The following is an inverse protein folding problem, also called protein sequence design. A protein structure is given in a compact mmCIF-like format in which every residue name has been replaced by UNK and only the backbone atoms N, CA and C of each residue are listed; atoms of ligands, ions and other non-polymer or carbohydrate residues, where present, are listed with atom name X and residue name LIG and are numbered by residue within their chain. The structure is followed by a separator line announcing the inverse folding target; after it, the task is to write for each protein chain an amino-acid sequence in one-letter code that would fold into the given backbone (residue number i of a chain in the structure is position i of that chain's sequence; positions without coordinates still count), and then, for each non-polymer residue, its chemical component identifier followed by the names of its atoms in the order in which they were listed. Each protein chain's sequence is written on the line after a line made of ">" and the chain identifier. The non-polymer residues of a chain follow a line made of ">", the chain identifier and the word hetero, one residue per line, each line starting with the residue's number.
data_IF_079216908330
#
_entry.id   IF_079216908330
#
_cell.length_a   1.000
_cell.length_b   1.000
_cell.length_c   1.000
_cell.angle_alpha   90.00
_cell.angle_beta   90.00
_cell.angle_gamma   90.00
#
_symmetry.space_group_name_H-M   'P 1'
#
loop_
_entity.id
_entity.type
_entity.pdbx_description
1 polymer ?
#
# COMPACT_ATOMS: atom_id res chain seq x y z
N UNK A 1 17.18 48.04 32.54
CA UNK A 1 16.81 49.04 32.58
C UNK A 1 15.85 48.45 34.39
N UNK A 2 15.07 47.94 34.38
CA UNK A 2 14.47 47.29 35.71
C UNK A 2 15.23 46.99 36.69
N UNK A 3 16.22 45.98 36.52
CA UNK A 3 17.54 45.57 37.35
C UNK A 3 18.24 47.22 38.24
N UNK A 4 18.97 47.65 36.98
CA UNK A 4 20.02 48.77 37.14
C UNK A 4 18.84 49.91 37.91
N UNK A 5 17.67 49.98 37.79
CA UNK A 5 16.86 50.95 38.22
C UNK A 5 16.88 50.76 39.82
N UNK A 6 15.83 49.46 40.11
CA UNK A 6 15.75 48.88 41.20
C UNK A 6 17.24 48.72 42.17
N UNK A 7 18.62 48.71 41.73
CA UNK A 7 19.51 48.70 42.12
C UNK A 7 19.76 49.78 42.72
N UNK A 8 19.74 51.24 42.11
CA UNK A 8 19.42 52.28 42.39
C UNK A 8 19.01 52.99 43.31
N UNK A 9 17.49 52.42 43.73
CA UNK A 9 17.00 52.80 44.55
C UNK A 9 16.46 52.24 45.82
N UNK A 10 17.70 51.02 46.09
CA UNK A 10 18.14 49.94 46.98
C UNK A 10 18.90 51.27 47.82
N UNK A 11 19.69 51.26 46.62
CA UNK A 11 21.32 52.37 47.86
C UNK A 11 20.99 54.22 47.80
N UNK A 12 19.62 54.50 47.49
CA UNK A 12 18.77 55.84 48.09
C UNK A 12 18.10 55.32 49.26
N UNK A 13 16.83 54.57 49.40
CA UNK A 13 15.67 54.44 50.18
C UNK A 13 16.16 52.73 51.20
N UNK A 14 17.41 52.64 51.20
CA UNK A 14 17.85 51.50 51.62
C UNK A 14 16.88 50.45 52.01
N UNK A 15 16.14 49.86 51.00
CA UNK A 15 15.06 49.37 51.22
C UNK A 15 15.23 47.86 51.06
N UNK A 16 15.09 46.47 51.23
CA UNK A 16 15.36 45.59 50.44
C UNK A 16 14.69 45.16 49.36
N UNK A 17 15.64 44.40 48.84
CA UNK A 17 14.81 44.04 47.14
C UNK A 17 13.05 43.74 47.54
N UNK A 18 12.93 42.82 48.50
CA UNK A 18 11.65 42.00 48.35
C UNK A 18 10.49 43.50 48.16
N UNK A 19 10.86 44.19 49.27
CA UNK A 19 9.79 45.50 49.51
C UNK A 19 9.91 46.41 48.43
N UNK A 20 11.15 46.54 47.64
CA UNK A 20 11.06 47.50 47.05
C UNK A 20 9.45 46.50 45.21
N UNK A 21 10.50 45.58 45.35
CA UNK A 21 9.31 44.42 44.02
C UNK A 21 7.78 44.75 44.74
N UNK A 22 7.34 44.44 45.83
CA UNK A 22 6.10 44.75 46.37
C UNK A 22 5.47 46.06 46.19
N UNK A 23 6.31 46.91 46.89
CA UNK A 23 6.12 48.64 46.45
C UNK A 23 5.41 48.53 44.95
N UNK A 24 6.71 48.23 43.98
CA UNK A 24 6.29 47.99 42.47
C UNK A 24 5.62 47.22 41.28
N UNK A 25 4.61 46.07 42.70
CA UNK A 25 3.83 45.66 42.00
C UNK A 25 5.18 44.61 40.88
N UNK A 26 6.05 44.54 41.08
CA UNK A 26 7.05 43.41 40.65
C UNK A 26 7.10 42.00 41.01
N UNK A 27 6.83 40.55 40.77
CA UNK A 27 7.41 39.47 41.12
C UNK A 27 8.48 39.35 41.51
N UNK A 28 8.79 39.51 42.56
CA UNK A 28 10.13 39.09 43.67
C UNK A 28 11.34 37.96 42.91
N UNK A 29 10.80 37.04 42.52
CA UNK A 29 11.35 35.91 41.87
C UNK A 29 11.97 36.09 40.39
N UNK A 30 10.66 37.01 39.26
CA UNK A 30 11.45 36.88 38.28
C UNK A 30 12.67 38.49 38.44
N UNK A 31 11.90 39.19 39.04
CA UNK A 31 13.53 40.07 39.57
C UNK A 31 14.68 39.51 39.97
N UNK A 32 14.74 38.61 41.12
CA UNK A 32 15.78 37.16 41.00
C UNK A 32 16.79 36.74 40.28
N UNK A 33 15.70 36.38 39.32
CA UNK A 33 16.60 36.04 37.84
C UNK A 33 16.99 36.54 37.42
N UNK A 34 16.44 37.67 36.67
CA UNK A 34 16.78 38.68 35.69
C UNK A 34 18.56 39.40 36.47
N UNK A 35 18.08 39.50 37.52
CA UNK A 35 19.34 39.96 38.58
C UNK A 35 20.35 39.26 38.71
N UNK A 36 20.31 37.94 38.56
CA UNK A 36 21.36 36.48 38.36
C UNK A 36 22.04 36.37 37.51
N UNK A 37 20.90 36.78 36.37
CA UNK A 37 21.51 36.82 34.84
C UNK A 37 22.40 37.75 34.51
N UNK A 38 22.12 38.89 35.08
CA UNK A 38 22.94 40.49 34.85
C UNK A 38 24.40 40.05 35.57
N UNK A 39 23.86 39.77 36.93
CA UNK A 39 25.45 39.48 37.21
C UNK A 39 26.53 38.74 36.44
N UNK A 40 26.18 37.74 35.74
CA UNK A 40 26.70 36.63 34.77
C UNK A 40 27.45 36.97 33.35
N UNK A 41 26.60 38.46 33.33
CA UNK A 41 26.84 39.14 32.15
C UNK A 41 25.77 38.39 30.47
N UNK A 42 24.71 38.26 31.03
CA UNK A 42 23.54 37.30 30.56
C UNK A 42 22.90 38.40 30.26
N UNK A 43 21.42 38.18 29.47
CA UNK A 43 20.41 39.31 29.21
C UNK A 43 19.56 38.96 30.62
N UNK A 44 19.13 40.17 30.57
CA UNK A 44 17.87 39.74 31.88
C UNK A 44 16.53 38.90 31.23
N UNK A 45 16.06 38.91 30.11
CA UNK A 45 15.03 38.68 29.38
C UNK A 45 15.81 37.58 28.04
N UNK A 46 15.95 36.60 28.47
CA UNK A 46 16.02 35.52 26.86
C UNK A 46 14.73 36.04 26.05
N UNK A 47 14.88 36.22 24.69
CA UNK A 47 13.76 35.75 23.91
C UNK A 47 13.41 34.77 23.97
N UNK A 48 12.03 34.46 23.88
CA UNK A 48 11.33 33.13 23.80
C UNK A 48 11.62 32.68 22.52
N UNK A 49 12.18 30.94 22.70
CA UNK A 49 12.08 30.56 21.35
C UNK A 49 13.73 30.56 20.61
N UNK A 50 14.13 29.79 19.68
CA UNK A 50 15.28 29.15 19.22
C UNK A 50 15.48 30.80 18.07
N UNK A 51 17.14 31.23 18.12
CA UNK A 51 16.98 31.88 17.30
C UNK A 51 16.54 32.00 15.78
N UNK A 52 16.01 32.97 15.35
CA UNK A 52 15.34 32.61 13.44
C UNK A 52 17.18 32.61 13.19
N UNK A 53 17.67 31.55 12.65
CA UNK A 53 18.39 31.57 11.59
C UNK A 53 17.60 31.13 10.37
N UNK A 54 18.26 31.53 9.48
CA UNK A 54 17.97 31.92 7.97
C UNK A 54 17.30 29.97 7.74
N UNK A 55 15.98 30.44 7.17
CA UNK A 55 15.25 28.94 6.98
C UNK A 55 16.06 28.36 5.72
N UNK A 56 16.21 26.58 6.42
CA UNK A 56 16.57 25.88 5.40
C UNK A 56 15.62 25.84 3.91
N UNK A 57 16.43 25.64 2.85
CA UNK A 57 15.77 26.03 2.02
C UNK A 57 15.05 24.40 1.12
N UNK A 58 13.89 24.51 0.88
CA UNK A 58 12.94 23.60 0.85
C UNK A 58 14.08 22.14 -0.12
N UNK A 59 14.60 23.07 -0.88
CA UNK A 59 15.67 22.08 -2.13
C UNK A 59 16.51 22.01 -1.67
N UNK A 60 17.05 22.31 -0.90
CA UNK A 60 18.71 22.12 -0.15
C UNK A 60 17.65 20.55 0.58
N UNK A 61 16.63 20.64 1.47
CA UNK A 61 16.54 19.23 1.96
C UNK A 61 16.13 18.41 1.03
N UNK A 62 15.75 18.44 0.05
CA UNK A 62 14.91 17.60 -1.13
C UNK A 62 16.23 17.38 -1.31
N UNK A 63 17.02 17.19 -1.99
CA UNK A 63 18.61 16.95 -2.24
C UNK A 63 19.07 16.01 -1.45
N UNK A 64 19.03 16.76 -0.32
CA UNK A 64 19.51 15.94 1.19
C UNK A 64 18.88 14.74 1.45
N UNK A 65 17.69 14.67 0.93
CA UNK A 65 16.61 13.00 1.15
C UNK A 65 16.90 12.26 0.26
N UNK A 66 17.03 13.05 -1.10
CA UNK A 66 17.28 11.94 -2.31
C UNK A 66 18.92 10.97 -2.08
N UNK A 67 19.57 11.86 -1.79
CA UNK A 67 21.06 11.15 -1.26
C UNK A 67 20.68 10.47 -0.32
N UNK A 68 19.96 10.25 0.72
CA UNK A 68 19.56 9.10 1.77
C UNK A 68 19.09 7.79 0.81
N UNK A 69 20.28 6.87 1.33
CA UNK A 69 20.16 5.73 0.77
C UNK A 69 18.45 5.27 0.70
N UNK A 70 18.43 4.72 -0.47
CA UNK A 70 16.92 4.19 -0.63
C UNK A 70 16.80 2.92 0.15
N UNK A 71 15.97 2.53 0.77
CA UNK A 71 15.65 1.54 1.30
C UNK A 71 15.62 1.65 3.06
N UNK A 72 15.97 2.32 3.60
CA UNK A 72 16.24 2.39 5.51
C UNK A 72 15.58 3.43 5.91
N UNK A 73 13.37 3.42 5.82
CA UNK A 73 12.66 4.41 6.38
C UNK A 73 13.54 5.06 7.86
N UNK A 74 14.28 4.80 8.48
CA UNK A 74 14.81 4.84 9.67
C UNK A 74 15.80 6.02 9.56
N UNK A 75 16.64 6.05 8.68
CA UNK A 75 17.68 7.09 7.77
C UNK A 75 16.73 8.19 7.75
N UNK A 76 15.54 8.44 7.16
CA UNK A 76 15.10 9.85 6.24
C UNK A 76 13.89 10.35 7.71
N UNK A 77 14.10 9.94 8.89
CA UNK A 77 13.33 10.18 10.19
C UNK A 77 13.67 11.61 10.30
N UNK A 78 12.57 12.39 10.96
CA UNK A 78 13.03 13.81 11.63
C UNK A 78 13.96 13.68 12.52
N UNK A 79 13.88 12.45 13.35
CA UNK A 79 14.52 12.67 14.69
C UNK A 79 16.49 12.76 14.37
N UNK A 80 16.79 12.10 13.20
CA UNK A 80 18.12 11.88 12.49
C UNK A 80 17.94 13.31 11.62
N UNK A 81 17.54 13.32 10.68
CA UNK A 81 17.74 14.73 10.00
C UNK A 81 17.91 15.89 11.28
N UNK A 82 17.40 15.99 12.46
CA UNK A 82 16.96 17.14 12.97
C UNK A 82 18.73 17.28 13.76
N UNK A 83 19.28 16.19 13.97
CA UNK A 83 21.30 16.30 14.34
C UNK A 83 21.47 16.93 13.43
N UNK A 84 21.08 16.63 12.38
CA UNK A 84 22.27 17.12 11.10
C UNK A 84 21.97 18.72 10.69
N UNK A 85 20.40 19.12 11.56
CA UNK A 85 20.02 20.87 10.81
C UNK A 85 19.64 21.27 12.09
N UNK A 86 19.66 20.77 13.34
CA UNK A 86 19.63 21.41 14.74
C UNK A 86 20.12 22.94 15.03
N UNK A 87 21.28 23.44 14.04
CA UNK A 87 21.87 24.36 14.45
C UNK A 87 21.07 25.64 13.42
N UNK A 88 20.07 25.34 12.44
CA UNK A 88 19.64 26.14 11.40
C UNK A 88 18.48 26.00 11.27
N UNK A 89 17.43 24.78 12.18
CA UNK A 89 16.22 24.83 11.90
C UNK A 89 15.87 24.15 13.27
N UNK A 90 13.98 24.68 13.19
CA UNK A 90 14.13 24.14 14.82
C UNK A 90 13.43 23.05 14.15
N UNK A 91 13.18 22.05 15.43
CA UNK A 91 12.59 20.25 15.12
C UNK A 91 11.37 20.58 14.72
N UNK A 92 10.37 21.23 14.98
CA UNK A 92 9.13 21.25 14.20
C UNK A 92 9.38 22.19 12.89
N UNK A 93 10.04 23.02 12.56
CA UNK A 93 9.64 23.27 10.97
C UNK A 93 10.29 22.46 10.29
N UNK A 94 11.66 21.83 10.80
CA UNK A 94 12.19 20.65 9.74
C UNK A 94 11.30 20.04 9.55
N UNK A 95 10.19 19.13 10.46
CA UNK A 95 9.56 18.25 10.71
C UNK A 95 8.19 18.94 9.72
N UNK A 96 8.17 20.10 9.76
CA UNK A 96 6.55 20.66 8.56
C UNK A 96 7.47 20.38 6.69
N UNK A 97 8.39 20.80 6.71
CA UNK A 97 9.34 20.82 5.54
C UNK A 97 10.16 19.57 5.15
N UNK A 98 10.22 18.54 6.07
CA UNK A 98 10.08 16.97 5.93
C UNK A 98 8.51 16.11 5.37
N UNK A 99 7.75 16.83 6.12
CA UNK A 99 6.29 16.15 5.71
C UNK A 99 5.99 16.64 4.21
N UNK A 100 6.23 18.10 3.97
CA UNK A 100 6.21 18.87 2.34
C UNK A 100 6.57 18.17 1.22
N UNK A 101 8.02 17.98 1.65
CA UNK A 101 8.55 17.18 0.94
C UNK A 101 7.70 15.76 0.74
N UNK A 102 8.07 14.77 1.70
CA UNK A 102 7.27 13.20 1.48
C UNK A 102 6.03 13.84 0.81
N UNK A 103 5.05 14.74 1.05
CA UNK A 103 3.59 14.80 0.42
C UNK A 103 3.83 15.07 -1.12
N UNK A 104 4.96 15.87 -1.54
CA UNK A 104 4.93 16.31 -3.15
C UNK A 104 5.72 14.89 -3.38
N UNK A 105 5.75 14.11 -2.98
CA UNK A 105 6.49 12.72 -3.81
C UNK A 105 6.04 11.65 -3.58
N UNK A 106 4.91 11.68 -2.73
CA UNK A 106 3.61 11.04 -2.36
C UNK A 106 2.67 11.30 -3.85
N UNK A 107 2.00 12.98 -3.82
CA UNK A 107 1.55 13.13 -5.05
C UNK A 107 2.14 12.89 -6.72
N UNK A 108 3.52 12.85 -6.49
CA UNK A 108 4.55 12.28 -7.66
C UNK A 108 4.04 11.18 -8.40
N UNK A 109 4.74 9.78 -7.03
CA UNK A 109 4.20 8.66 -7.30
C UNK A 109 2.67 8.31 -7.68
N UNK A 110 1.63 8.78 -6.74
CA UNK A 110 0.70 8.61 -7.20
C UNK A 110 0.43 8.89 -8.89
N UNK A 111 0.85 9.89 -9.44
CA UNK A 111 0.26 10.15 -10.76
C UNK A 111 1.37 9.54 -11.30
N UNK A 112 2.14 8.63 -11.38
CA UNK A 112 2.51 7.88 -11.95
C UNK A 112 2.01 6.20 -12.10
N UNK A 113 1.40 5.91 -10.45
CA UNK A 113 0.92 4.96 -10.28
C UNK A 113 -0.09 5.05 -12.02
N UNK A 114 -0.09 3.41 -12.51
CA UNK A 114 -1.44 2.63 -13.16
C UNK A 114 -2.30 2.27 -12.29
N UNK A 115 -3.49 2.58 -12.86
CA UNK A 115 -4.23 1.91 -12.03
C UNK A 115 -5.46 1.27 -13.03
N UNK A 116 -5.41 0.12 -12.87
CA UNK A 116 -6.45 -0.87 -13.36
C UNK A 116 -7.79 -1.29 -12.92
N UNK A 117 -8.72 -0.94 -13.88
CA UNK A 117 -10.09 -1.22 -13.10
C UNK A 117 -10.28 -2.50 -13.80
N UNK A 118 -11.00 -3.01 -12.93
CA UNK A 118 -11.76 -4.12 -14.29
C UNK A 118 -13.39 -4.45 -14.26
N UNK A 119 -13.54 -4.57 -15.51
CA UNK A 119 -15.26 -4.25 -16.14
C UNK A 119 -15.78 -5.57 -16.11
N UNK A 120 -15.31 -6.12 -16.21
CA UNK A 120 -16.11 -7.33 -16.43
C UNK A 120 -15.93 -8.77 -15.51
N UNK A 121 -17.25 -8.84 -14.46
CA UNK A 121 -17.35 -9.61 -13.41
C UNK A 121 -17.05 -11.72 -13.93
N UNK A 122 -16.63 -12.17 -13.38
CA UNK A 122 -16.09 -13.36 -13.13
C UNK A 122 -15.27 -14.00 -14.32
N UNK A 123 -15.03 -12.98 -15.22
CA UNK A 123 -13.52 -13.19 -16.28
C UNK A 123 -12.17 -13.50 -15.94
N UNK A 124 -11.67 -12.31 -14.90
CA UNK A 124 -10.51 -12.46 -14.27
C UNK A 124 -10.50 -12.57 -13.10
N UNK A 125 -10.24 -13.33 -12.23
CA UNK A 125 -9.79 -13.95 -10.80
C UNK A 125 -8.60 -13.58 -10.15
N UNK A 126 -8.15 -13.21 -8.96
CA UNK A 126 -7.05 -13.25 -8.62
C UNK A 126 -6.93 -14.06 -7.46
N UNK A 127 -5.54 -14.68 -7.22
CA UNK A 127 -5.17 -15.54 -5.86
C UNK A 127 -4.06 -14.99 -5.16
N UNK A 128 -4.45 -15.10 -3.59
CA UNK A 128 -3.31 -14.83 -2.84
C UNK A 128 -3.14 -15.04 -1.56
N UNK A 129 -2.17 -15.53 -0.81
CA UNK A 129 -2.12 -16.29 0.26
C UNK A 129 -1.39 -15.19 1.72
N UNK A 130 -2.27 -15.51 2.69
CA UNK A 130 -1.56 -14.89 3.86
C UNK A 130 -1.71 -15.72 5.02
N UNK A 131 -0.62 -15.22 5.85
CA UNK A 131 -0.82 -16.27 7.35
C UNK A 131 -1.18 -15.85 7.92
N UNK A 132 -2.24 -16.42 9.16
CA UNK A 132 -3.26 -15.73 9.57
C UNK A 132 -2.69 -15.44 11.03
N UNK A 133 -2.49 -17.22 11.44
CA UNK A 133 -1.77 -17.37 12.70
C UNK A 133 -0.64 -18.06 13.35
N UNK A 134 0.10 -18.53 13.92
CA UNK A 134 1.16 -19.11 14.25
C UNK A 134 0.80 -19.57 16.00
N UNK A 135 0.80 -20.77 15.79
CA UNK A 135 0.79 -21.58 17.20
C UNK A 135 1.79 -22.79 17.26
N UNK A 136 2.23 -22.50 18.47
CA UNK A 136 3.47 -22.91 18.80
C UNK A 136 4.66 -23.64 17.45
N UNK A 137 4.15 -25.00 17.22
CA UNK A 137 4.79 -25.12 15.80
C UNK A 137 3.75 -25.57 14.29
N UNK A 138 2.83 -24.71 14.58
CA UNK A 138 1.53 -24.58 13.12
C UNK A 138 1.49 -23.35 13.38
N UNK A 139 1.75 -23.11 11.52
CA UNK A 139 1.10 -21.95 11.10
C UNK A 139 -0.10 -21.95 9.95
N UNK A 140 -0.62 -21.14 10.40
CA UNK A 140 -2.44 -21.43 9.68
C UNK A 140 -2.03 -20.06 8.22
N UNK A 141 -2.43 -20.79 7.47
CA UNK A 141 -2.42 -19.38 6.47
C UNK A 141 -3.95 -19.60 5.60
N UNK A 142 -4.23 -18.46 5.05
CA UNK A 142 -5.16 -18.28 4.31
C UNK A 142 -4.93 -18.05 2.97
N UNK A 143 -5.80 -19.19 2.38
CA UNK A 143 -5.40 -19.15 0.80
C UNK A 143 -6.81 -18.24 -0.03
N UNK A 144 -6.94 -17.23 -0.21
CA UNK A 144 -8.20 -16.58 -1.27
C UNK A 144 -7.84 -16.40 -2.81
N UNK A 145 -9.17 -16.49 -2.78
CA UNK A 145 -9.66 -16.21 -4.56
C UNK A 145 -10.11 -15.21 -4.72
N UNK A 146 -10.34 -14.39 -5.43
CA UNK A 146 -11.42 -13.32 -5.70
C UNK A 146 -11.47 -13.14 -6.87
N UNK A 147 -13.15 -12.94 -7.45
CA UNK A 147 -13.20 -11.85 -8.46
C UNK A 147 -13.00 -10.77 -8.44
N UNK A 148 -12.33 -10.06 -9.52
CA UNK A 148 -11.91 -8.92 -9.48
C UNK A 148 -12.65 -7.53 -9.81
N UNK A 149 -13.74 -7.89 -10.75
CA UNK A 149 -14.42 -6.66 -10.87
C UNK A 149 -15.91 -6.89 -10.46
N UNK A 150 -15.96 -7.83 -9.68
CA UNK A 150 -17.85 -8.00 -8.98
C UNK A 150 -17.30 -7.91 -7.42
N UNK A 151 -15.97 -8.24 -7.29
CA UNK A 151 -15.63 -8.39 -5.22
C UNK A 151 -15.91 -9.77 -4.83
N UNK A 152 -16.52 -10.60 -5.24
CA UNK A 152 -16.88 -12.03 -5.15
C UNK A 152 -15.74 -13.03 -4.83
N UNK A 153 -16.04 -13.27 -3.37
CA UNK A 153 -14.81 -13.86 -2.84
C UNK A 153 -15.11 -15.83 -2.72
N UNK A 154 -14.48 -16.52 -3.40
CA UNK A 154 -14.87 -17.62 -3.64
C UNK A 154 -14.74 -18.28 -2.00
N UNK A 155 -14.93 -19.67 -1.72
CA UNK A 155 -14.62 -20.41 -1.13
C UNK A 155 -13.13 -20.29 -0.31
N UNK A 156 -13.09 -19.80 0.78
CA UNK A 156 -11.26 -20.02 0.80
C UNK A 156 -11.07 -20.97 1.42
N UNK A 157 -9.41 -21.12 1.49
CA UNK A 157 -9.08 -22.62 2.12
C UNK A 157 -7.95 -21.79 3.40
N UNK A 158 -8.14 -22.44 3.84
CA UNK A 158 -7.33 -22.36 5.51
C UNK A 158 -6.83 -24.00 5.89
N UNK A 159 -5.70 -23.73 5.52
CA UNK A 159 -4.60 -25.11 6.32
C UNK A 159 -3.14 -24.47 6.76
N UNK A 160 -2.33 -25.56 6.78
CA UNK A 160 -0.96 -25.11 6.71
C UNK A 160 -0.75 -24.47 5.26
N UNK A 161 0.60 -23.56 5.53
CA UNK A 161 1.39 -22.79 4.05
C UNK A 161 1.15 -24.34 3.13
N UNK A 162 0.22 -23.55 2.13
CA UNK A 162 0.26 -24.21 0.63
C UNK A 162 1.27 -25.08 0.09
N UNK A 163 1.49 -26.09 -0.38
CA UNK A 163 1.82 -26.63 -1.27
C UNK A 163 1.43 -26.23 -2.72
N UNK A 164 2.32 -26.21 -4.05
CA UNK A 164 1.50 -26.04 -4.68
C UNK A 164 0.52 -26.82 -5.39
N UNK A 165 0.40 -28.00 -4.90
CA UNK A 165 -0.74 -29.14 -5.10
C UNK A 165 -1.77 -29.05 -4.93
N UNK A 166 -1.93 -28.62 -3.20
CA UNK A 166 -2.89 -28.21 -2.63
C UNK A 166 -3.60 -26.88 -3.33
N UNK A 167 -3.10 -26.09 -3.60
CA UNK A 167 -3.54 -24.70 -4.21
C UNK A 167 -4.30 -25.09 -5.58
N UNK A 168 -3.65 -26.30 -6.57
CA UNK A 168 -3.85 -27.12 -7.67
C UNK A 168 -5.28 -27.32 -7.39
N UNK A 169 -4.98 -27.93 -6.40
CA UNK A 169 -6.57 -28.69 -6.26
C UNK A 169 -7.31 -28.02 -5.88
N UNK A 170 -7.82 -27.08 -5.02
CA UNK A 170 -8.41 -25.58 -4.52
C UNK A 170 -9.01 -25.25 -5.94
N UNK A 171 -8.05 -24.60 -6.75
CA UNK A 171 -8.51 -24.30 -7.97
C UNK A 171 -9.09 -25.04 -8.87
N UNK A 172 -8.72 -26.05 -8.92
CA UNK A 172 -9.60 -27.27 -9.87
C UNK A 172 -11.07 -27.27 -8.90
N UNK A 173 -11.31 -27.26 -8.10
CA UNK A 173 -12.96 -27.57 -7.46
C UNK A 173 -13.01 -26.23 -7.46
N UNK A 174 -12.67 -24.88 -7.70
CA UNK A 174 -13.62 -23.70 -7.10
C UNK A 174 -13.84 -23.36 -9.30
N UNK A 175 -12.72 -24.51 -10.16
CA UNK A 175 -13.29 -24.10 -11.64
C UNK A 175 -14.70 -25.32 -11.36
N UNK A 176 -14.54 -26.46 -11.35
CA UNK A 176 -15.56 -27.24 -11.33
C UNK A 176 -17.19 -26.11 -11.01
N UNK A 177 -16.86 -25.69 -9.61
CA UNK A 177 -18.15 -25.25 -8.92
C UNK A 177 -18.47 -23.81 -9.55
N UNK A 178 -17.90 -23.31 -10.22
CA UNK A 178 -18.25 -21.40 -10.28
C UNK A 178 -17.56 -21.31 -11.90
N UNK A 179 -17.25 -22.12 -12.52
CA UNK A 179 -16.68 -22.34 -13.70
C UNK A 179 -15.24 -21.78 -13.88
N UNK A 180 -14.60 -22.01 -14.83
CA UNK A 180 -13.30 -21.44 -15.05
C UNK A 180 -12.90 -19.72 -15.56
N UNK A 181 -12.44 -18.86 -14.97
CA UNK A 181 -12.00 -17.68 -15.19
C UNK A 181 -11.26 -17.89 -16.60
N UNK A 182 -11.51 -16.76 -17.51
CA UNK A 182 -10.24 -16.66 -18.11
C UNK A 182 -9.01 -16.67 -18.06
N UNK A 183 -8.51 -15.89 -17.06
CA UNK A 183 -7.57 -15.17 -16.66
C UNK A 183 -7.38 -15.24 -15.29
N UNK A 184 -6.33 -15.73 -14.84
CA UNK A 184 -6.06 -16.10 -13.12
C UNK A 184 -5.23 -15.30 -12.67
N UNK A 185 -4.95 -14.07 -12.00
CA UNK A 185 -3.78 -13.17 -11.77
C UNK A 185 -3.06 -13.99 -10.66
N UNK A 186 -2.23 -14.07 -10.22
CA UNK A 186 -1.60 -14.62 -9.05
C UNK A 186 -0.16 -13.27 -8.76
N UNK A 187 0.50 -13.58 -7.33
CA UNK A 187 1.84 -12.99 -7.02
C UNK A 187 2.83 -14.08 -7.71
N UNK A 188 3.82 -14.07 -7.10
CA UNK A 188 5.22 -14.71 -7.63
C UNK A 188 5.69 -15.29 -6.44
N UNK A 189 4.88 -15.54 -5.69
CA UNK A 189 5.10 -16.71 -4.88
C UNK A 189 5.38 -18.44 -4.88
N UNK A 190 6.47 -18.99 -4.58
CA UNK A 190 6.63 -20.41 -5.50
C UNK A 190 5.17 -21.38 -5.34
N UNK A 191 4.54 -21.32 -4.22
CA UNK A 191 3.59 -22.16 -4.03
C UNK A 191 2.43 -21.53 -5.06
N UNK A 192 2.21 -20.49 -5.21
CA UNK A 192 1.33 -20.07 -7.02
C UNK A 192 1.57 -20.25 -8.07
N UNK A 193 3.02 -20.25 -8.37
CA UNK A 193 3.91 -20.26 -9.63
C UNK A 193 3.93 -21.89 -9.89
N UNK A 194 3.68 -22.70 -8.95
CA UNK A 194 3.97 -23.94 -9.13
C UNK A 194 3.55 -24.76 -10.29
N UNK A 195 4.19 -25.78 -10.68
CA UNK A 195 4.16 -26.52 -11.98
C UNK A 195 2.73 -27.43 -11.81
N UNK A 196 2.33 -27.81 -10.79
CA UNK A 196 0.85 -28.47 -11.05
C UNK A 196 -0.44 -27.18 -10.68
N UNK A 197 -0.12 -26.28 -10.52
CA UNK A 197 -1.04 -25.06 -10.41
C UNK A 197 -1.00 -24.36 -12.18
N UNK A 198 0.01 -24.77 -12.65
CA UNK A 198 0.03 -24.15 -14.39
C UNK A 198 -0.19 -25.33 -15.12
N UNK A 199 -0.06 -26.59 -14.44
CA UNK A 199 -0.99 -27.47 -15.16
C UNK A 199 -2.25 -27.58 -14.99
N UNK A 200 -3.19 -27.47 -13.69
CA UNK A 200 -4.38 -27.02 -13.84
C UNK A 200 -5.15 -25.89 -14.50
N UNK A 201 -4.53 -24.94 -14.67
CA UNK A 201 -4.79 -23.70 -15.70
C UNK A 201 -4.45 -24.19 -16.81
N UNK A 202 -3.78 -24.73 -17.45
CA UNK A 202 -3.62 -25.49 -18.82
C UNK A 202 -4.53 -26.28 -18.99
N UNK A 203 -5.39 -27.28 -18.38
CA UNK A 203 -6.08 -27.95 -18.28
C UNK A 203 -7.04 -27.26 -19.05
N UNK A 204 -7.62 -25.91 -18.30
CA UNK A 204 -9.39 -25.30 -18.09
C UNK A 204 -8.59 -24.06 -19.11
N UNK A 205 -7.77 -24.32 -20.12
CA UNK A 205 -7.88 -22.78 -20.48
C UNK A 205 -7.41 -21.59 -20.11
N UNK A 206 -7.12 -21.68 -18.84
CA UNK A 206 -6.99 -20.49 -18.15
C UNK A 206 -5.29 -19.73 -18.17
N UNK A 207 -5.71 -18.66 -18.67
CA UNK A 207 -4.43 -17.79 -18.63
C UNK A 207 -3.74 -17.07 -17.39
N UNK A 208 -2.59 -17.48 -16.85
CA UNK A 208 -1.77 -16.83 -16.21
C UNK A 208 -1.38 -15.45 -15.93
N UNK A 209 -1.79 -14.70 -15.24
CA UNK A 209 -1.13 -13.15 -15.19
C UNK A 209 -0.36 -13.11 -13.66
N UNK A 210 0.80 -12.78 -14.10
CA UNK A 210 2.16 -13.21 -12.79
C UNK A 210 2.16 -11.43 -12.89
N UNK A 211 2.21 -11.15 -11.39
CA UNK A 211 2.29 -9.78 -11.00
C UNK A 211 3.67 -9.29 -11.04
N UNK A 212 3.81 -8.04 -11.08
CA UNK A 212 5.25 -7.72 -11.34
C UNK A 212 6.02 -7.54 -10.52
N UNK A 213 7.42 -8.05 -10.27
CA UNK A 213 8.43 -8.14 -9.25
C UNK A 213 8.28 -6.58 -8.64
N UNK A 214 8.32 -6.25 -6.87
CA UNK A 214 8.35 -5.42 -6.29
C UNK A 214 7.71 -4.34 -6.95
N UNK A 215 6.23 -4.36 -6.81
CA UNK A 215 5.30 -3.44 -7.10
C UNK A 215 4.16 -3.74 -6.63
N UNK A 216 4.21 -3.55 -5.68
CA UNK A 216 2.74 -3.78 -4.62
C UNK A 216 1.79 -3.34 -5.07
N UNK A 217 1.24 -2.03 -6.18
CA UNK A 217 0.17 -1.56 -6.18
C UNK A 217 -0.43 -2.16 -7.14
N UNK A 218 0.30 -2.96 -8.09
CA UNK A 218 -0.38 -4.26 -8.84
C UNK A 218 -1.59 -4.96 -8.27
N UNK A 219 -0.97 -5.02 -6.68
CA UNK A 219 -1.54 -6.40 -6.39
C UNK A 219 -2.86 -5.74 -5.37
N UNK A 220 -2.96 -4.59 -5.14
CA UNK A 220 -3.83 -3.89 -4.20
C UNK A 220 -5.19 -4.08 -3.60
N UNK A 221 -5.78 -4.25 -5.29
CA UNK A 221 -7.10 -4.78 -4.72
C UNK A 221 -6.94 -6.06 -4.26
N UNK A 222 -6.31 -7.60 -4.04
CA UNK A 222 -6.27 -8.50 -3.64
C UNK A 222 -5.74 -8.18 -2.05
N UNK A 223 -5.01 -7.36 -1.90
CA UNK A 223 -4.28 -7.10 -0.84
C UNK A 223 -4.91 -6.79 0.68
N UNK A 224 -6.29 -6.02 -0.33
CA UNK A 224 -7.16 -5.27 0.52
C UNK A 224 -8.99 -6.34 0.24
N UNK A 225 -8.77 -7.42 -0.30
CA UNK A 225 -9.73 -8.86 -0.13
C UNK A 225 -9.02 -9.48 0.98
N UNK A 226 -8.19 -10.06 0.83
CA UNK A 226 -7.13 -11.16 2.14
C UNK A 226 -7.63 -9.99 3.26
N UNK A 227 -6.98 -8.48 3.49
CA UNK A 227 -7.18 -7.74 4.80
C UNK A 227 -7.99 -7.78 5.09
N UNK A 228 -10.16 -8.06 4.39
CA UNK A 228 -11.36 -8.28 4.74
C UNK A 228 -11.29 -9.42 5.59
N UNK A 229 -10.94 -10.28 5.12
CA UNK A 229 -10.92 -11.56 5.71
C UNK A 229 -9.65 -11.93 6.97
N UNK A 230 -8.79 -11.69 6.70
CA UNK A 230 -7.69 -12.33 7.34
C UNK A 230 -8.13 -10.97 9.12
N UNK A 231 -8.40 -10.16 9.02
CA UNK A 231 -8.89 -9.19 10.69
C UNK A 231 -9.15 -9.73 11.05
N UNK A 232 -10.97 -9.90 11.00
CA UNK A 232 -11.73 -10.78 11.70
C UNK A 232 -11.42 -12.24 12.27
N UNK A 233 -10.60 -12.98 11.49
CA UNK A 233 -10.39 -14.23 11.66
C UNK A 233 -9.32 -13.92 12.57
N UNK A 234 -8.19 -13.31 12.33
CA UNK A 234 -7.28 -13.66 13.39
C UNK A 234 -7.69 -12.58 14.70
N UNK A 235 -8.72 -11.42 14.58
CA UNK A 235 -9.11 -11.29 16.24
C UNK A 235 -10.39 -12.21 16.90
N UNK A 236 -10.59 -13.26 16.36
CA UNK A 236 -11.51 -14.29 16.44
C UNK A 236 -10.65 -15.57 17.42
N UNK A 237 -9.51 -15.77 16.02
CA UNK A 237 -8.49 -16.87 16.90
C UNK A 237 -8.08 -16.04 18.36
N UNK A 238 -7.30 -14.98 18.24
CA UNK A 238 -6.76 -14.45 19.27
C UNK A 238 -7.33 -14.08 20.13
N UNK A 239 -8.99 -13.96 20.20
CA UNK A 239 -9.96 -14.02 21.56
C UNK A 239 -10.43 -15.90 21.87
N UNK A 240 -10.24 -16.62 20.55
CA UNK A 240 -10.61 -18.44 21.57
C UNK A 240 -9.45 -19.10 21.47
N UNK A 241 -8.53 -18.51 21.62
CA UNK A 241 -6.83 -19.15 21.70
C UNK A 241 -6.76 -20.30 20.76
N UNK A 242 -6.12 -21.28 20.83
CA UNK A 242 -5.79 -22.23 19.62
C UNK A 242 -6.79 -23.14 19.20
N UNK A 243 -6.87 -22.97 17.98
CA UNK A 243 -8.52 -23.91 17.18
C UNK A 243 -8.02 -24.69 16.42
N UNK A 244 -9.02 -25.91 15.63
CA UNK A 244 -9.05 -26.89 14.66
C UNK A 244 -8.88 -26.09 13.94
N UNK A 245 -8.12 -26.21 12.44
CA UNK A 245 -8.04 -25.96 10.92
C UNK A 245 -9.90 -26.20 10.69
N UNK A 246 -10.08 -27.23 10.56
CA UNK A 246 -11.64 -27.24 10.25
C UNK A 246 -12.54 -26.07 11.05
N UNK A 247 -12.84 -25.45 11.94
CA UNK A 247 -13.21 -24.56 12.84
C UNK A 247 -13.18 -23.21 12.30
N UNK A 248 -11.73 -22.68 11.97
CA UNK A 248 -11.41 -21.61 11.23
C UNK A 248 -11.54 -21.71 9.91
N UNK A 249 -11.41 -22.96 9.25
CA UNK A 249 -12.16 -23.04 7.65
C UNK A 249 -13.90 -22.01 7.64
N UNK A 250 -14.48 -22.99 8.64
CA UNK A 250 -16.08 -22.96 8.67
C UNK A 250 -16.00 -21.31 8.98
N UNK A 251 -15.56 -20.80 10.04
CA UNK A 251 -15.53 -19.10 9.95
C UNK A 251 -14.85 -18.42 9.12
N UNK A 252 -14.11 -19.25 8.12
CA UNK A 252 -13.52 -18.05 7.44
C UNK A 252 -14.79 -18.12 5.94
N UNK A 253 -15.60 -19.70 5.97
CA UNK A 253 -16.29 -19.46 4.71
C UNK A 253 -17.18 -18.45 5.12
N UNK A 254 -17.98 -18.82 6.35
CA UNK A 254 -18.89 -18.41 6.57
C UNK A 254 -18.70 -16.21 6.70
N UNK A 255 -17.69 -16.20 6.99
CA UNK A 255 -16.97 -14.50 6.60
C UNK A 255 -17.19 -14.38 5.08
N UNK A 256 -16.22 -14.91 4.16
CA UNK A 256 -16.74 -14.85 2.64
C UNK A 256 -18.07 -14.55 2.41
N UNK A 257 -18.81 -15.70 2.80
CA UNK A 257 -19.99 -15.40 2.79
C UNK A 257 -21.15 -14.00 2.80
N UNK A 258 -20.69 -13.73 4.16
CA UNK A 258 -21.26 -12.76 4.76
C UNK A 258 -20.81 -11.33 3.63
N UNK A 259 -19.98 -11.07 3.41
CA UNK A 259 -18.97 -10.40 2.95
C UNK A 259 -19.49 -10.07 1.33
N UNK A 260 -19.82 -11.35 0.56
CA UNK A 260 -20.36 -11.26 -1.24
C UNK A 260 -22.08 -10.78 -0.59
N UNK A 261 -22.44 -10.57 0.48
CA UNK A 261 -23.78 -9.98 0.65
C UNK A 261 -23.83 -8.43 1.15
N UNK A 262 -22.66 -7.95 1.67
CA UNK A 262 -22.75 -6.48 2.36
C UNK A 262 -22.80 -6.19 0.51
N UNK A 263 -22.82 -4.56 0.87
CA UNK A 263 -23.36 -3.49 -0.11
C UNK A 263 -21.57 -2.95 -0.76
N UNK A 264 -21.42 -2.82 -1.63
CA UNK A 264 -20.29 -2.04 -1.86
C UNK A 264 -19.94 -0.65 -2.66
N UNK A 265 -19.65 -0.16 -1.90
CA UNK A 265 -19.27 1.50 -2.87
C UNK A 265 -18.90 1.28 -4.04
N UNK A 266 -17.46 0.61 -4.30
CA UNK A 266 -16.86 0.61 -5.51
C UNK A 266 -18.07 -0.11 -6.14
N UNK A 267 -18.96 -0.70 -6.30
CA UNK A 267 -20.18 -1.55 -7.18
C UNK A 267 -21.23 -0.83 -6.85
N UNK A 268 -21.39 0.58 -6.80
CA UNK A 268 -22.08 1.53 -6.90
C UNK A 268 -23.51 1.21 -5.85
N UNK A 269 -22.66 0.52 -4.32
CA UNK A 269 -23.84 -0.24 -3.47
C UNK A 269 -24.43 -1.32 -3.73
N UNK A 270 -24.40 -1.93 -4.90
CA UNK A 270 -24.75 -3.49 -5.23
C UNK A 270 -23.78 -4.62 -4.14
N UNK A 271 -24.15 -5.50 -4.33
CA UNK A 271 -23.74 -7.05 -3.50
C UNK A 271 -22.83 -7.60 -4.29
N UNK A 272 -21.66 -7.89 -3.69
CA UNK A 272 -20.67 -8.77 -4.69
C UNK A 272 -21.20 -10.33 -5.45
N UNK A 273 -22.48 -10.68 -4.82
CA UNK A 273 -23.05 -12.12 -4.75
C UNK A 273 -23.75 -12.03 -6.17
N UNK A 274 -24.57 -10.66 -6.10
CA UNK A 274 -25.54 -10.77 -7.21
C UNK A 274 -24.32 -9.97 -8.36
N UNK A 275 -23.49 -9.45 -8.71
CA UNK A 275 -23.06 -8.84 -10.11
C UNK A 275 -21.92 -9.90 -10.48
N UNK A 276 -21.88 -11.20 -9.46
CA UNK A 276 -20.82 -12.30 -10.09
C UNK A 276 -21.76 -12.89 -10.77
N UNK A 277 -23.36 -13.22 -10.10
CA UNK A 277 -23.96 -14.17 -10.69
C UNK A 277 -24.88 -13.53 -11.97
N UNK A 278 -25.04 -12.42 -11.45
CA UNK A 278 -25.91 -11.75 -12.82
C UNK A 278 -25.00 -11.42 -14.53
N UNK A 279 -23.82 -11.76 -14.11
CA UNK A 279 -22.92 -11.78 -14.98
C UNK A 279 -22.62 -12.77 -15.79
N UNK A 280 -22.83 -14.16 -15.30
CA UNK A 280 -22.28 -15.44 -15.65
C UNK A 280 -23.23 -15.38 -17.16
N UNK A 281 -24.04 -15.19 -17.33
CA UNK A 281 -24.87 -15.42 -18.91
C UNK A 281 -23.76 -14.99 -20.02
N UNK A 282 -23.25 -13.91 -19.85
CA UNK A 282 -22.39 -13.54 -20.72
C UNK A 282 -20.93 -14.03 -20.29
N UNK A 283 -20.57 -14.71 -19.53
CA UNK A 283 -19.18 -15.56 -20.03
C UNK A 283 -19.67 -16.45 -20.68
N UNK A 284 -20.57 -16.86 -20.84
CA UNK A 284 -20.84 -18.47 -22.06
C UNK A 284 -20.20 -18.44 -23.12
N UNK A 285 -20.16 -16.67 -23.80
CA UNK A 285 -19.20 -16.72 -25.31
C UNK A 285 -17.86 -17.22 -25.06
N UNK A 286 -17.00 -17.62 -23.85
CA UNK A 286 -15.94 -17.95 -23.32
C UNK A 286 -15.80 -19.30 -23.58
N UNK A 287 -16.81 -20.37 -24.88
CA UNK A 287 -16.47 -21.50 -24.79
C UNK A 287 -14.59 -21.77 -25.19
N UNK A 288 -14.89 -23.25 -25.40
CA UNK A 288 -13.16 -23.50 -25.31
C UNK A 288 -12.76 -23.02 -26.57
N UNK A 289 -13.54 -23.06 -27.76
CA UNK A 289 -12.78 -22.17 -28.83
C UNK A 289 -12.32 -21.16 -28.75
N UNK A 290 -13.06 -20.33 -28.12
CA UNK A 290 -12.63 -19.48 -27.83
C UNK A 290 -11.54 -18.31 -27.49
N UNK A 291 -11.51 -19.86 -25.86
CA UNK A 291 -10.58 -19.84 -25.20
C UNK A 291 -9.36 -19.82 -26.11
N UNK A 292 -9.09 -20.91 -26.59
CA UNK A 292 -8.28 -21.04 -27.58
C UNK A 292 -7.72 -20.45 -28.22
N UNK A 293 -8.67 -19.86 -28.78
CA UNK A 293 -8.36 -18.57 -29.94
C UNK A 293 -7.42 -17.14 -29.24
N UNK A 294 -8.21 -16.84 -27.78
CA UNK A 294 -7.10 -15.96 -27.07
C UNK A 294 -5.68 -16.42 -26.74
N UNK A 295 -5.42 -17.42 -26.35
CA UNK A 295 -4.37 -18.37 -25.70
C UNK A 295 -3.41 -18.17 -26.96
N UNK A 296 -4.05 -18.47 -28.22
CA UNK A 296 -3.08 -17.96 -29.34
C UNK A 296 -2.62 -16.51 -29.92
N UNK A 297 -4.00 -16.06 -29.64
CA UNK A 297 -3.49 -14.22 -29.88
C UNK A 297 -2.45 -14.26 -29.12
N UNK A 298 -2.59 -13.79 -27.47
CA UNK A 298 -1.34 -13.73 -26.20
C UNK A 298 -0.50 -14.56 -26.61
N UNK A 299 -0.31 -15.67 -27.48
CA UNK A 299 0.92 -15.98 -27.07
C UNK A 299 2.02 -15.64 -28.51
N UNK A 300 0.85 -15.30 -29.78
CA UNK A 300 1.52 -14.76 -30.98
C UNK A 300 1.97 -13.08 -30.56
N UNK A 301 1.30 -12.61 -29.90
CA UNK A 301 1.72 -10.83 -29.34
C UNK A 301 2.65 -11.12 -28.32
N UNK A 302 3.10 -12.46 -27.38
CA UNK A 302 4.13 -12.14 -26.61
C UNK A 302 5.60 -12.80 -27.25
N UNK A 303 5.20 -13.12 -27.98
CA UNK A 303 6.43 -13.57 -29.25
C UNK A 303 7.14 -12.53 -30.10
N UNK A 304 5.62 -11.75 -30.33
CA UNK A 304 6.05 -10.32 -31.22
C UNK A 304 7.02 -9.66 -30.27
N UNK A 305 6.32 -9.30 -28.97
CA UNK A 305 6.92 -8.49 -28.34
C UNK A 305 8.58 -8.71 -27.79
N UNK A 306 8.54 -10.30 -27.41
CA UNK A 306 9.86 -10.79 -27.20
C UNK A 306 10.91 -10.64 -28.46
N UNK A 307 10.53 -10.38 -29.57
CA UNK A 307 11.56 -10.06 -30.54
C UNK A 307 11.82 -8.32 -30.77
N UNK A 308 10.47 -7.84 -30.61
CA UNK A 308 10.25 -6.02 -30.71
C UNK A 308 11.48 -5.30 -29.89
N UNK A 309 11.02 -5.96 -28.36
CA UNK A 309 11.97 -5.56 -27.42
C UNK A 309 13.30 -6.07 -27.15
N UNK A 310 13.49 -6.55 -27.79
CA UNK A 310 14.85 -7.35 -27.82
C UNK A 310 15.02 -8.14 -26.30
N UNK A 311 14.29 -9.10 -25.82
CA UNK A 311 14.05 -9.87 -25.00
C UNK A 311 15.52 -10.40 -24.22
N UNK A 312 16.08 -10.58 -23.26
CA UNK A 312 17.45 -11.28 -23.16
C UNK A 312 17.35 -12.42 -21.74
N UNK A 313 16.40 -11.85 -21.02
CA UNK A 313 16.19 -12.32 -19.54
C UNK A 313 14.55 -12.85 -19.53
N UNK A 314 14.19 -14.02 -18.57
CA UNK A 314 13.37 -14.83 -18.16
C UNK A 314 12.19 -13.35 -17.85
N UNK A 315 12.57 -12.21 -16.73
CA UNK A 315 11.58 -11.62 -15.97
C UNK A 315 11.51 -10.47 -17.07
N UNK A 316 12.02 -10.17 -18.42
CA UNK A 316 11.86 -9.44 -19.39
C UNK A 316 10.77 -9.66 -20.32
N UNK A 317 10.56 -11.43 -20.80
CA UNK A 317 9.75 -12.27 -21.19
C UNK A 317 8.62 -12.67 -20.44
N UNK A 318 8.66 -12.59 -18.94
CA UNK A 318 7.34 -12.34 -18.02
C UNK A 318 6.52 -10.78 -18.20
N UNK A 319 7.32 -10.18 -18.54
CA UNK A 319 6.81 -8.71 -18.50
C UNK A 319 6.29 -8.91 -20.01
N UNK A 320 7.02 -9.30 -21.37
CA UNK A 320 6.37 -8.59 -22.06
C UNK A 320 4.91 -9.88 -22.40
N UNK A 321 5.38 -11.27 -21.61
CA UNK A 321 3.64 -12.05 -21.54
C UNK A 321 2.45 -11.16 -21.11
N UNK A 322 3.15 -10.69 -19.61
CA UNK A 322 2.02 -9.64 -19.20
C UNK A 322 1.33 -8.48 -19.86
N UNK A 323 1.88 -8.05 -20.78
CA UNK A 323 2.08 -6.73 -21.36
C UNK A 323 1.18 -7.47 -22.46
N UNK A 324 0.95 -8.17 -22.62
CA UNK A 324 0.50 -9.32 -23.77
C UNK A 324 -0.97 -9.34 -23.70
N UNK A 325 -1.31 -10.18 -22.72
CA UNK A 325 -2.06 -10.43 -21.77
C UNK A 325 -3.13 -8.91 -21.42
N UNK A 326 -2.47 -7.96 -20.89
CA UNK A 326 -3.25 -6.30 -20.65
C UNK A 326 -3.60 -6.07 -21.42
N UNK A 327 -2.90 -6.30 -22.78
CA UNK A 327 -2.95 -5.80 -23.67
C UNK A 327 -4.61 -6.07 -24.45
N UNK A 328 -4.82 -7.48 -24.85
CA UNK A 328 -5.65 -8.05 -24.91
C UNK A 328 -7.05 -7.93 -24.16
N UNK A 329 -6.50 -7.55 -22.59
CA UNK A 329 -7.79 -7.35 -21.57
C UNK A 329 -8.41 -6.15 -21.91
N UNK A 330 -7.55 -5.12 -22.37
CA UNK A 330 -7.87 -3.53 -22.64
C UNK A 330 -8.59 -3.44 -23.97
N UNK A 331 -8.30 -4.34 -24.99
CA UNK A 331 -8.88 -4.40 -26.28
C UNK A 331 -10.22 -4.55 -26.33
N UNK A 332 -10.46 -5.80 -25.56
CA UNK A 332 -12.00 -6.57 -25.02
C UNK A 332 -12.79 -5.78 -24.25
N UNK A 333 -12.02 -5.06 -23.27
CA UNK A 333 -12.91 -3.97 -22.73
C UNK A 333 -13.13 -4.71 -21.53
N UNK A 334 -12.26 -5.71 -21.12
CA UNK A 334 -12.09 -6.38 -19.80
C UNK A 334 -11.34 -5.55 -18.76
N UNK A 335 -10.40 -4.62 -18.57
CA UNK A 335 -10.33 -3.62 -18.37
C UNK A 335 -9.80 -2.13 -18.76
N UNK A 336 -9.45 -1.51 -17.94
CA UNK A 336 -9.06 0.07 -17.94
C UNK A 336 -7.88 0.37 -17.49
N UNK A 337 -6.97 0.99 -18.14
CA UNK A 337 -6.06 1.09 -17.24
C UNK A 337 -5.78 2.76 -17.42
N UNK A 338 -5.55 3.63 -16.51
CA UNK A 338 -5.42 5.15 -16.28
C UNK A 338 -4.12 5.39 -15.27
N UNK A 339 -3.68 6.55 -15.98
CA UNK A 339 -2.41 7.11 -14.85
C UNK A 339 -2.55 8.61 -15.06
N UNK A 340 -2.40 9.31 -14.09
CA UNK A 340 -3.06 10.74 -13.49
C UNK A 340 -4.41 10.81 -14.23
N UNK A 341 -5.49 10.10 -14.04
CA UNK A 341 -6.71 10.03 -14.34
C UNK A 341 -7.34 9.73 -15.66
N UNK A 342 -5.85 9.77 -16.60
CA UNK A 342 -6.25 10.10 -18.11
C UNK A 342 -6.20 8.39 -18.56
N UNK A 343 -7.55 7.85 -19.12
CA UNK A 343 -7.35 6.47 -19.75
C UNK A 343 -6.07 6.54 -20.68
N UNK A 344 -5.15 5.24 -20.75
CA UNK A 344 -4.14 5.16 -21.46
C UNK A 344 -4.66 4.04 -22.60
N UNK A 345 -4.18 4.84 -23.43
CA UNK A 345 -4.59 3.86 -25.20
C UNK A 345 -4.04 2.24 -24.87
N UNK A 346 -4.05 1.54 -25.93
CA UNK A 346 -4.13 -0.04 -25.91
C UNK A 346 -3.04 0.27 -26.49
N UNK A 347 -2.08 -0.29 -25.94
CA UNK A 347 -0.36 -0.58 -26.37
C UNK A 347 -0.39 -0.17 -27.81
N UNK A 348 -1.16 -1.03 -28.52
CA UNK A 348 -0.77 -1.59 -30.48
C UNK A 348 -1.34 -0.30 -31.28
N UNK A 349 -2.19 0.81 -30.04
CA UNK A 349 -2.89 1.75 -31.41
C UNK A 349 -1.78 2.45 -31.53
N UNK A 350 -0.97 3.33 -30.86
CA UNK A 350 0.29 3.97 -30.85
C UNK A 350 1.22 3.68 -32.01
N UNK A 351 1.39 2.32 -32.66
CA UNK A 351 2.25 1.96 -33.65
C UNK A 351 1.61 2.04 -34.89
N UNK A 352 0.55 2.39 -35.26
CA UNK A 352 -0.20 2.50 -36.25
C UNK A 352 -0.01 4.34 -36.92
N UNK A 353 0.02 5.18 -36.22
CA UNK A 353 0.15 6.29 -36.84
C UNK A 353 1.85 7.15 -37.11
N UNK A 354 2.63 6.06 -36.83
CA UNK A 354 3.73 6.53 -37.15
C UNK A 354 4.58 6.09 -38.51
#
# INVERSE_FOLDING_TARGET
>A
MIVTTLSRLKRQVRWPYQRLCEYLVLPYASFRRWKHRIDRGQPAIFKPGPQKVAPLELEELRVHLCRLQHGRQRSRGVGRLYQHYQDQISRRDLQALTETVHREWAQQRQAELRHITWQVPGLVWSLDDAELARFSHHQLHLHQVQDLASRYKFTPLVGDRALGETVAVHLEQLFLRYGPPLVLKRDNGSNLNHQTVDAVLMQYLVIPLNSPPHYPPYNGGMERAVRELKTPLVEKILASGPLPESQVQVWAELLAHELNHHSRGCLHGQVACKVFYDAKPALRVYTLRKRKETFDWINELTTTLIQVLAVHTQSQAETARRLAVETWLQRNGVITITQNKKVLPVFLEKTAHN
#
